data_IF_542726547107
#
_entry.id   IF_542726547107
#
_cell.length_a   1.000
_cell.length_b   1.000
_cell.length_c   1.000
_cell.angle_alpha   90.00
_cell.angle_beta   90.00
_cell.angle_gamma   90.00
#
_symmetry.space_group_name_H-M   'P 1'
#
loop_
_entity.id
_entity.type
_entity.pdbx_description
1 polymer ?
#
# COMPACT_ATOMS: atom_id res chain seq x y z
N UNK A 1 19.71 -9.95 -11.12
CA UNK A 1 19.24 -9.82 -9.95
C UNK A 1 18.59 -8.39 -9.49
N UNK A 2 17.29 -8.20 -8.97
CA UNK A 2 17.67 -6.53 -7.98
C UNK A 2 17.85 -7.01 -6.66
N UNK A 3 19.04 -6.32 -6.45
CA UNK A 3 19.64 -6.31 -4.98
C UNK A 3 18.46 -5.73 -4.29
N UNK A 4 17.49 -6.44 -2.78
CA UNK A 4 16.45 -5.76 -2.43
C UNK A 4 17.54 -4.54 -1.52
N UNK A 5 16.79 -3.23 -1.39
CA UNK A 5 17.41 -2.14 -0.92
C UNK A 5 17.52 -2.45 0.24
N UNK A 6 18.50 -2.44 1.08
CA UNK A 6 18.25 -1.82 2.51
C UNK A 6 17.78 -0.48 2.77
N UNK A 7 16.31 -0.26 3.38
CA UNK A 7 15.51 1.17 3.08
C UNK A 7 15.95 1.44 4.79
N UNK A 8 16.51 0.44 5.84
CA UNK A 8 16.40 0.89 6.88
C UNK A 8 17.82 2.09 7.24
N UNK A 9 19.13 0.88 6.65
CA UNK A 9 20.51 1.56 6.55
C UNK A 9 20.01 3.08 5.47
N UNK A 10 19.16 2.98 4.70
CA UNK A 10 18.83 4.07 3.68
C UNK A 10 18.14 5.11 4.39
N UNK A 11 16.96 4.89 5.50
CA UNK A 11 16.54 6.01 6.15
C UNK A 11 17.45 6.49 7.14
N UNK A 12 18.61 5.70 7.86
CA UNK A 12 19.78 6.06 8.63
C UNK A 12 20.45 7.07 7.92
N UNK A 13 21.03 6.82 6.77
CA UNK A 13 22.04 7.42 5.77
C UNK A 13 20.95 8.65 5.82
N UNK A 14 19.43 8.86 5.57
CA UNK A 14 19.17 10.39 5.39
C UNK A 14 19.09 10.76 6.37
N UNK A 15 18.70 10.37 7.97
CA UNK A 15 18.31 11.13 8.70
C UNK A 15 19.78 11.55 9.26
N UNK A 16 21.09 11.29 9.56
CA UNK A 16 22.03 11.37 9.61
C UNK A 16 22.83 12.58 8.32
N UNK A 17 22.54 12.79 7.72
CA UNK A 17 22.93 13.95 6.39
C UNK A 17 22.17 15.28 6.95
N UNK A 18 22.85 16.38 5.92
CA UNK A 18 22.28 17.75 6.50
C UNK A 18 20.69 17.67 5.90
N UNK A 19 20.26 18.33 6.45
CA UNK A 19 18.23 18.11 6.52
C UNK A 19 18.00 19.28 5.49
N UNK A 20 16.65 19.40 5.08
CA UNK A 20 16.28 20.23 4.53
C UNK A 20 16.58 20.48 2.98
N UNK A 21 15.91 21.45 1.90
CA UNK A 21 16.36 21.18 0.84
C UNK A 21 18.04 21.59 0.53
N UNK A 22 17.99 20.82 -0.58
CA UNK A 22 19.83 20.99 -1.06
C UNK A 22 19.52 21.31 -2.69
N UNK A 23 20.32 22.47 -3.31
CA UNK A 23 20.60 23.43 -4.49
C UNK A 23 21.29 23.18 -5.33
N UNK A 24 21.74 22.73 -6.68
CA UNK A 24 22.62 23.27 -7.59
C UNK A 24 22.70 24.44 -7.64
N UNK A 25 24.31 24.58 -8.05
CA UNK A 25 24.99 25.63 -8.78
C UNK A 25 25.22 25.67 -10.26
N UNK A 26 25.64 26.88 -10.62
CA UNK A 26 25.89 26.40 -12.45
C UNK A 26 27.27 26.04 -12.61
N UNK A 27 28.02 25.56 -11.00
CA UNK A 27 29.01 24.65 -11.57
C UNK A 27 29.02 23.69 -11.17
N UNK A 28 27.75 23.21 -11.54
CA UNK A 28 27.58 21.65 -10.67
C UNK A 28 28.10 21.17 -9.21
N UNK A 29 28.08 22.49 -8.08
CA UNK A 29 28.12 21.91 -7.10
C UNK A 29 26.83 20.98 -6.32
N UNK A 30 26.83 20.97 -5.15
CA UNK A 30 25.77 20.66 -4.56
C UNK A 30 25.82 21.68 -2.85
N UNK A 31 24.47 22.28 -2.47
CA UNK A 31 24.23 23.30 -1.64
C UNK A 31 23.28 23.62 -0.92
N UNK A 32 23.43 23.88 0.13
CA UNK A 32 22.03 24.34 1.10
C UNK A 32 22.45 26.18 1.09
N UNK A 33 20.78 26.57 1.18
CA UNK A 33 20.68 27.73 1.37
C UNK A 33 20.11 28.32 2.70
N UNK A 34 21.08 28.63 4.18
CA UNK A 34 19.93 29.03 4.69
C UNK A 34 20.55 30.45 5.71
N UNK A 35 19.52 31.55 5.50
CA UNK A 35 19.41 32.67 5.98
C UNK A 35 20.25 33.45 4.81
N UNK A 36 20.09 33.10 3.85
CA UNK A 36 20.65 33.71 2.64
C UNK A 36 22.39 33.68 2.68
N UNK A 37 23.15 32.31 3.05
CA UNK A 37 24.29 32.16 3.08
C UNK A 37 24.12 30.99 2.13
N UNK A 38 24.55 30.95 1.26
CA UNK A 38 24.92 29.46 0.74
C UNK A 38 26.07 28.30 1.46
N UNK A 39 26.09 27.82 1.83
CA UNK A 39 27.12 26.61 2.00
C UNK A 39 27.26 25.25 1.05
N UNK A 40 28.30 24.82 1.17
CA UNK A 40 28.65 23.66 -0.09
C UNK A 40 28.55 22.67 0.34
N UNK A 41 27.75 21.61 0.17
CA UNK A 41 27.36 20.22 0.79
C UNK A 41 29.10 19.10 -0.10
N UNK A 42 28.50 19.23 -1.50
CA UNK A 42 29.59 18.89 -2.60
C UNK A 42 29.90 19.98 -2.98
N UNK A 43 31.40 19.84 -3.21
CA UNK A 43 32.24 20.89 -4.11
C UNK A 43 32.72 20.55 -5.23
N UNK A 44 32.22 19.35 -5.83
CA UNK A 44 32.72 18.57 -6.63
C UNK A 44 31.70 17.18 -7.51
N UNK A 45 30.97 17.23 -8.69
CA UNK A 45 30.62 16.49 -9.18
C UNK A 45 30.66 16.08 -9.83
N UNK A 46 31.83 15.02 -10.68
CA UNK A 46 32.78 14.98 -11.75
C UNK A 46 31.57 13.71 -12.50
N UNK A 47 31.12 13.99 -13.82
CA UNK A 47 30.65 13.52 -14.85
C UNK A 47 32.12 12.44 -15.94
N UNK A 48 31.45 11.96 -16.76
CA UNK A 48 32.78 11.25 -17.56
C UNK A 48 32.97 12.22 -19.23
N UNK A 49 31.62 13.04 -19.38
CA UNK A 49 31.71 13.78 -20.38
C UNK A 49 33.15 15.39 -20.19
N UNK A 50 33.75 15.23 -21.48
CA UNK A 50 34.34 16.75 -21.44
C UNK A 50 33.98 18.15 -21.56
N UNK A 51 32.45 17.65 -21.38
CA UNK A 51 31.20 18.69 -21.40
C UNK A 51 30.94 19.93 -20.59
N UNK A 52 31.51 19.06 -19.48
CA UNK A 52 30.63 19.53 -17.87
C UNK A 52 28.86 19.61 -17.77
N UNK A 53 28.48 18.87 -18.86
CA UNK A 53 27.42 19.06 -18.62
C UNK A 53 26.62 17.43 -17.57
N UNK A 54 27.35 16.11 -17.59
CA UNK A 54 27.42 15.61 -17.10
C UNK A 54 27.50 16.20 -15.59
N UNK A 55 28.59 16.62 -14.98
CA UNK A 55 28.56 17.41 -13.39
C UNK A 55 27.61 17.67 -13.10
N UNK A 56 26.95 18.65 -13.99
CA UNK A 56 25.70 19.18 -13.74
C UNK A 56 24.40 18.51 -13.47
N UNK A 57 24.11 17.65 -14.44
CA UNK A 57 22.97 16.93 -14.06
C UNK A 57 22.98 16.21 -12.95
N UNK A 58 24.24 15.57 -13.04
CA UNK A 58 24.80 14.78 -11.97
C UNK A 58 24.28 15.19 -10.30
N UNK A 59 24.67 16.47 -10.23
CA UNK A 59 24.67 17.71 -9.03
C UNK A 59 23.32 18.27 -9.17
N UNK A 60 22.24 18.02 -10.02
CA UNK A 60 20.58 18.09 -9.76
C UNK A 60 20.32 17.12 -9.30
N UNK A 61 20.63 15.91 -9.87
CA UNK A 61 20.31 14.66 -9.35
C UNK A 61 20.02 14.22 -8.05
N UNK A 62 21.86 14.66 -7.56
CA UNK A 62 21.62 14.13 -5.84
C UNK A 62 20.89 15.36 -5.08
N UNK A 63 20.90 16.87 -5.86
CA UNK A 63 20.06 17.69 -4.89
C UNK A 63 18.63 17.39 -5.04
N UNK A 64 18.06 16.69 -5.89
CA UNK A 64 16.96 16.50 -6.43
C UNK A 64 16.39 15.02 -4.94
N UNK A 65 17.12 14.51 -5.36
CA UNK A 65 17.25 12.82 -4.11
C UNK A 65 17.88 13.25 -3.16
N UNK A 66 17.83 14.54 -2.50
CA UNK A 66 18.31 14.87 -1.00
C UNK A 66 17.47 13.72 -0.10
N UNK A 67 18.08 14.18 1.10
CA UNK A 67 17.45 13.34 2.25
C UNK A 67 16.71 13.76 2.41
N UNK A 68 15.94 15.13 2.52
CA UNK A 68 14.18 15.21 3.18
C UNK A 68 13.55 14.37 1.73
N UNK A 69 13.60 14.74 0.51
CA UNK A 69 13.10 13.80 -0.55
C UNK A 69 13.15 12.07 -0.07
N UNK A 70 13.99 12.05 -0.53
CA UNK A 70 14.40 10.13 0.02
C UNK A 70 13.53 9.93 1.34
N UNK A 71 13.59 10.46 2.80
CA UNK A 71 12.78 10.25 3.38
C UNK A 71 11.30 9.78 3.38
N UNK A 72 10.77 11.27 2.67
CA UNK A 72 9.43 11.13 1.80
C UNK A 72 8.72 10.00 1.26
N UNK A 73 10.34 9.65 0.29
CA UNK A 73 9.61 8.04 -0.64
C UNK A 73 9.61 7.24 0.16
N UNK A 74 10.22 6.87 1.91
CA UNK A 74 10.70 5.64 2.06
C UNK A 74 8.90 5.68 2.91
N UNK A 75 8.59 7.04 3.22
CA UNK A 75 7.51 7.16 4.42
C UNK A 75 6.08 6.42 3.10
N UNK A 76 5.95 7.25 1.81
CA UNK A 76 5.53 6.64 0.94
C UNK A 76 5.24 5.36 0.93
N UNK A 77 6.34 4.94 0.39
CA UNK A 77 6.87 3.50 0.14
C UNK A 77 6.31 2.44 1.73
N UNK A 78 6.51 2.73 2.39
CA UNK A 78 6.20 1.85 4.37
C UNK A 78 4.59 1.99 4.11
N UNK A 79 3.87 2.99 3.72
CA UNK A 79 2.35 3.40 3.49
C UNK A 79 1.77 1.90 2.41
N UNK A 80 2.38 2.40 1.34
CA UNK A 80 1.89 1.30 0.58
C UNK A 80 1.76 -0.17 0.65
N UNK A 81 3.18 -0.51 1.38
CA UNK A 81 3.46 -1.85 1.78
C UNK A 81 2.75 -2.32 2.91
N UNK A 82 2.33 -1.35 3.70
CA UNK A 82 1.11 -1.76 5.01
C UNK A 82 -0.09 -1.53 3.76
N UNK A 83 -0.71 -0.91 2.71
CA UNK A 83 -2.05 -0.53 2.42
C UNK A 83 -2.27 -2.36 1.52
N UNK A 84 -0.89 -2.90 0.71
CA UNK A 84 -0.89 -4.09 0.21
C UNK A 84 -0.87 -5.03 1.29
N UNK A 85 -0.83 -5.02 2.68
CA UNK A 85 -0.79 -6.04 3.55
C UNK A 85 -2.35 -5.78 3.95
N UNK A 86 -2.80 -4.98 4.25
CA UNK A 86 -3.94 -4.88 4.54
C UNK A 86 -5.35 -5.24 4.02
N UNK A 87 -5.26 -5.32 2.58
CA UNK A 87 -5.24 -5.24 1.31
C UNK A 87 -5.38 -6.64 0.76
N UNK A 88 -4.67 -7.77 0.80
CA UNK A 88 -4.49 -9.27 1.03
C UNK A 88 -5.18 -9.62 2.48
N UNK A 89 -5.54 -9.19 3.54
CA UNK A 89 -6.38 -9.27 4.37
C UNK A 89 -7.45 -9.34 4.48
N UNK A 90 -7.83 -8.43 3.80
CA UNK A 90 -9.55 -8.16 3.37
C UNK A 90 -9.79 -8.96 2.38
N UNK A 91 -8.83 -9.25 1.52
CA UNK A 91 -9.49 -10.68 -0.01
C UNK A 91 -9.10 -11.75 1.20
N UNK A 92 -8.34 -12.06 1.75
CA UNK A 92 -8.11 -13.20 2.97
C UNK A 92 -9.70 -14.04 3.77
N UNK A 93 -9.90 -12.31 4.07
CA UNK A 93 -11.54 -12.30 4.93
C UNK A 93 -12.67 -12.39 3.98
N UNK A 94 -12.67 -11.94 3.04
CA UNK A 94 -13.54 -12.04 1.78
C UNK A 94 -13.56 -13.27 1.31
N UNK A 95 -12.99 -14.02 0.61
CA UNK A 95 -12.78 -15.11 0.26
C UNK A 95 -13.21 -16.61 1.42
N UNK A 96 -12.93 -16.14 2.85
CA UNK A 96 -13.19 -16.78 3.88
C UNK A 96 -14.89 -16.92 4.08
N UNK A 97 -15.41 -15.81 3.51
CA UNK A 97 -16.75 -15.37 3.90
C UNK A 97 -17.70 -15.77 2.47
N UNK A 98 -16.74 -16.13 1.38
CA UNK A 98 -17.74 -16.68 0.21
C UNK A 98 -18.22 -18.04 0.13
N UNK A 99 -19.80 -17.73 -0.54
CA UNK A 99 -20.45 -19.10 -0.28
C UNK A 99 -20.64 -18.74 -1.74
N UNK A 100 -20.98 -20.51 -2.22
CA UNK A 100 -21.31 -20.80 -3.86
C UNK A 100 -22.18 -21.41 -3.39
N UNK A 101 -22.80 -21.37 -4.88
CA UNK A 101 -24.12 -22.32 -5.06
C UNK A 101 -24.00 -22.49 -6.28
N UNK A 102 -24.68 -23.65 -6.87
CA UNK A 102 -24.48 -24.20 -8.33
C UNK A 102 -25.85 -23.64 -8.69
N UNK A 103 -25.14 -22.60 -10.39
CA UNK A 103 -26.25 -22.05 -10.92
C UNK A 103 -27.76 -22.80 -11.14
N UNK A 104 -27.40 -23.99 -11.28
CA UNK A 104 -28.40 -24.71 -11.80
C UNK A 104 -29.21 -25.55 -10.38
N UNK A 105 -29.24 -25.48 -9.24
CA UNK A 105 -29.06 -26.10 -7.48
C UNK A 105 -29.40 -25.11 -6.95
N UNK A 106 -30.03 -23.97 -6.54
CA UNK A 106 -29.94 -22.97 -5.22
C UNK A 106 -30.03 -23.92 -4.17
N UNK A 107 -30.58 -25.16 -3.79
CA UNK A 107 -31.02 -25.56 -2.89
C UNK A 107 -30.02 -25.25 -1.35
N UNK A 108 -28.68 -26.04 -2.20
CA UNK A 108 -27.44 -26.02 -1.30
C UNK A 108 -25.98 -24.82 -1.76
N UNK A 109 -25.77 -24.42 -0.41
CA UNK A 109 -25.12 -23.49 -0.32
C UNK A 109 -23.03 -24.32 -0.38
N UNK A 110 -22.29 -23.56 -0.80
CA UNK A 110 -20.66 -24.62 -0.63
C UNK A 110 -20.26 -23.79 -0.59
N UNK A 111 -18.46 -24.04 0.41
CA UNK A 111 -17.60 -23.27 0.74
C UNK A 111 -16.48 -22.99 0.06
N UNK A 112 -16.41 -23.97 -0.41
CA UNK A 112 -15.66 -24.05 -1.90
C UNK A 112 -15.79 -24.80 -3.24
N UNK A 113 -15.72 -23.94 -4.45
CA UNK A 113 -16.16 -24.36 -5.49
C UNK A 113 -16.00 -25.59 -6.29
N UNK A 114 -15.04 -26.46 -5.56
CA UNK A 114 -14.98 -28.11 -5.71
C UNK A 114 -15.71 -28.49 -5.31
N UNK A 115 -16.14 -28.53 -4.00
CA UNK A 115 -17.24 -29.00 -3.62
C UNK A 115 -18.48 -29.38 -4.91
N UNK A 116 -18.47 -28.15 -5.15
CA UNK A 116 -20.28 -27.98 -6.39
C UNK A 116 -19.02 -29.01 -7.36
N UNK A 117 -18.36 -28.81 -8.10
CA UNK A 117 -17.42 -29.70 -9.30
C UNK A 117 -17.63 -31.00 -8.81
N UNK A 118 -17.33 -32.08 -7.43
CA UNK A 118 -17.17 -33.21 -7.17
C UNK A 118 -18.46 -33.46 -6.97
N UNK A 119 -19.83 -32.89 -7.02
CA UNK A 119 -21.07 -33.26 -6.67
C UNK A 119 -22.06 -33.67 -7.67
N UNK A 120 -21.47 -32.65 -8.79
CA UNK A 120 -21.69 -32.56 -10.16
C UNK A 120 -20.83 -33.81 -11.23
N UNK A 121 -19.99 -34.16 -10.28
CA UNK A 121 -19.49 -35.22 -11.09
C UNK A 121 -18.13 -34.46 -12.69
N UNK A 122 -17.91 -33.60 -12.19
CA UNK A 122 -17.40 -33.27 -13.40
C UNK A 122 -15.84 -33.69 -13.85
N UNK A 123 -15.67 -33.38 -14.99
CA UNK A 123 -14.57 -34.33 -15.34
C UNK A 123 -13.08 -32.97 -16.09
N UNK A 124 -11.86 -32.87 -15.44
CA UNK A 124 -10.88 -31.80 -16.04
C UNK A 124 -11.48 -31.55 -17.50
N UNK A 125 -11.31 -30.01 -17.57
CA UNK A 125 -11.81 -29.61 -18.84
C UNK A 125 -12.99 -29.28 -19.06
N UNK A 126 -14.26 -29.74 -18.43
CA UNK A 126 -15.44 -29.53 -17.94
C UNK A 126 -15.60 -27.67 -17.29
N UNK A 127 -16.52 -27.46 -17.87
CA UNK A 127 -16.85 -26.05 -17.43
C UNK A 127 -18.01 -25.43 -16.69
N UNK A 128 -18.23 -25.18 -15.77
CA UNK A 128 -19.78 -24.39 -14.71
C UNK A 128 -19.58 -23.68 -13.98
N UNK A 129 -21.11 -23.04 -13.88
CA UNK A 129 -20.81 -21.91 -13.29
C UNK A 129 -21.60 -21.80 -12.14
N UNK A 130 -20.77 -20.91 -11.44
CA UNK A 130 -21.46 -20.98 -9.49
C UNK A 130 -21.81 -19.55 -9.52
N UNK A 131 -22.97 -19.30 -8.61
CA UNK A 131 -23.70 -17.79 -8.07
C UNK A 131 -22.46 -17.96 -6.68
N UNK A 132 -21.93 -16.48 -6.33
CA UNK A 132 -21.19 -16.38 -5.43
C UNK A 132 -22.07 -15.21 -4.56
N UNK A 133 -21.77 -15.30 -3.41
CA UNK A 133 -22.69 -14.27 -1.92
C UNK A 133 -21.70 -14.23 -1.12
N UNK A 134 -21.24 -13.19 -0.52
CA UNK A 134 -20.27 -12.97 0.58
C UNK A 134 -21.11 -12.53 1.94
N UNK A 135 -20.85 -13.54 2.91
CA UNK A 135 -21.67 -13.86 3.91
C UNK A 135 -21.07 -12.50 4.47
N UNK A 136 -21.90 -11.47 5.36
CA UNK A 136 -21.21 -10.57 6.48
C UNK A 136 -21.53 -11.69 7.66
N UNK A 137 -20.06 -11.76 8.62
CA UNK A 137 -20.26 -12.22 9.58
C UNK A 137 -20.66 -11.24 11.10
N UNK A 138 -21.85 -11.76 11.60
CA UNK A 138 -22.01 -10.90 13.09
C UNK A 138 -22.66 -9.67 12.90
N UNK A 139 -23.72 -9.99 10.97
CA UNK A 139 -24.76 -8.85 11.36
C UNK A 139 -26.68 -9.27 12.59
N UNK A 140 -26.53 -8.89 13.03
CA UNK A 140 -27.92 -9.23 13.95
C UNK A 140 -28.70 -7.47 13.24
N UNK A 141 -29.97 -8.64 12.91
CA UNK A 141 -31.12 -8.26 12.36
C UNK A 141 -32.49 -7.96 13.60
N UNK A 142 -33.09 -7.09 13.67
CA UNK A 142 -34.18 -6.83 14.45
C UNK A 142 -35.65 -6.78 13.51
N UNK A 143 -36.69 -7.69 13.50
CA UNK A 143 -38.03 -7.52 12.92
C UNK A 143 -38.55 -6.33 13.63
N UNK A 144 -38.81 -5.81 12.62
CA UNK A 144 -39.82 -3.76 13.65
C UNK A 144 -41.18 -4.35 13.78
N UNK A 145 -42.12 -3.76 15.26
CA UNK A 145 -43.74 -4.16 14.86
C UNK A 145 -43.99 -4.04 14.04
N UNK A 146 -43.60 -3.20 12.80
CA UNK A 146 -44.23 -2.83 11.25
C UNK A 146 -43.64 -3.74 10.37
N UNK A 147 -43.06 -4.84 10.60
CA UNK A 147 -42.80 -6.02 10.17
C UNK A 147 -41.52 -5.77 9.48
N UNK A 148 -41.02 -4.52 9.12
CA UNK A 148 -39.67 -4.39 8.83
C UNK A 148 -38.69 -4.67 9.17
N UNK A 149 -37.39 -5.50 8.58
CA UNK A 149 -36.44 -5.72 9.11
C UNK A 149 -35.04 -4.53 9.31
N UNK A 150 -34.56 -4.18 10.30
CA UNK A 150 -33.42 -3.39 10.52
C UNK A 150 -32.42 -4.04 10.91
N UNK A 151 -31.34 -3.60 10.64
CA UNK A 151 -29.58 -4.04 10.87
C UNK A 151 -29.66 -3.34 12.57
N UNK A 152 -29.43 -4.00 13.01
CA UNK A 152 -28.85 -3.24 14.53
C UNK A 152 -27.14 -2.74 14.62
N UNK A 153 -26.21 -3.71 14.38
CA UNK A 153 -25.02 -3.13 14.23
C UNK A 153 -23.51 -3.64 14.13
N UNK A 154 -22.43 -3.75 13.10
CA UNK A 154 -21.74 -4.57 13.18
C UNK A 154 -20.86 -5.02 14.03
N UNK A 155 -21.10 -6.22 14.93
CA UNK A 155 -19.90 -6.99 15.67
C UNK A 155 -18.54 -6.82 15.09
N UNK A 156 -17.90 -5.67 15.13
CA UNK A 156 -16.90 -5.56 13.94
C UNK A 156 -15.84 -4.86 14.89
N UNK A 157 -14.83 -5.59 15.84
CA UNK A 157 -13.88 -4.80 16.25
C UNK A 157 -12.79 -3.96 15.52
N UNK A 158 -13.00 -4.29 14.06
CA UNK A 158 -12.14 -2.82 13.29
C UNK A 158 -12.56 -1.84 13.18
N UNK A 159 -13.91 -1.37 13.15
CA UNK A 159 -15.05 -0.04 13.25
C UNK A 159 -13.73 0.88 14.90
N UNK A 160 -13.60 0.13 15.70
CA UNK A 160 -13.13 0.82 16.93
C UNK A 160 -11.90 0.60 16.74
N UNK A 161 -10.77 0.23 16.29
CA UNK A 161 -9.27 0.41 15.52
C UNK A 161 -9.42 1.68 14.47
N UNK A 162 -9.97 2.05 13.49
CA UNK A 162 -10.21 2.86 12.98
C UNK A 162 -10.76 4.41 13.81
N UNK A 163 -11.44 4.09 14.53
CA UNK A 163 -12.25 5.40 15.41
C UNK A 163 -10.93 5.68 16.15
N UNK A 164 -10.23 4.70 16.78
CA UNK A 164 -8.85 4.84 18.25
C UNK A 164 -7.89 5.89 17.18
N UNK A 165 -7.65 5.43 15.70
CA UNK A 165 -6.90 6.02 15.06
C UNK A 165 -7.01 7.69 14.44
N UNK A 166 -8.14 7.54 14.34
CA UNK A 166 -8.82 9.01 13.84
C UNK A 166 -9.10 10.05 14.83
N UNK A 167 -9.27 9.12 16.41
CA UNK A 167 -9.45 10.38 17.71
C UNK A 167 -7.83 10.41 17.99
N UNK A 168 -6.75 9.35 17.73
CA UNK A 168 -5.61 10.03 17.91
C UNK A 168 -4.80 10.78 16.91
N UNK A 169 -5.43 11.53 16.40
CA UNK A 169 -5.30 12.54 15.01
C UNK A 169 -5.22 14.00 15.56
N UNK A 170 -6.48 13.96 16.11
CA UNK A 170 -6.86 15.19 16.53
C UNK A 170 -6.40 15.81 18.20
#
# INVERSE_FOLDING_TARGET
MMSQVDKQALRKAAMNATHGPWEEDECGNVLIVRDGIATSLLTSVVGYDTSGLEDIRNAVFIAAANPATMLALLDENEALEKRVAELAEEIANLKAKALYWDADNTESSYEDPTDIANDLDLNPGDHFYVQVAYLDKDREYIVNDDRSVSCTQLVDNSAAVAQKLLEAKA
#
